data_IF_261921069066
#
_entry.id   IF_261921069066
#
_cell.length_a   1.000
_cell.length_b   1.000
_cell.length_c   1.000
_cell.angle_alpha   90.00
_cell.angle_beta   90.00
_cell.angle_gamma   90.00
#
_symmetry.space_group_name_H-M   'P 1'
#
loop_
_entity.id
_entity.type
_entity.pdbx_description
1 polymer ?
#
# COMPACT_ATOMS: atom_id res chain seq x y z
N UNK A 1 -43.20 50.58 15.22
CA UNK A 1 -42.42 50.43 13.75
C UNK A 1 -41.12 49.67 14.33
N UNK A 2 -40.77 48.42 14.14
CA UNK A 2 -41.08 47.78 12.60
C UNK A 2 -40.04 47.72 11.97
N UNK A 3 -39.05 47.17 11.76
CA UNK A 3 -37.96 47.01 10.97
C UNK A 3 -36.89 45.44 11.32
N UNK A 4 -37.46 44.20 11.09
CA UNK A 4 -36.96 42.88 11.21
C UNK A 4 -36.05 43.01 9.78
N UNK A 5 -34.95 43.18 10.12
CA UNK A 5 -33.56 42.44 9.10
C UNK A 5 -33.09 41.51 9.24
N UNK A 6 -33.42 40.77 7.56
CA UNK A 6 -33.44 39.55 7.48
C UNK A 6 -32.02 38.77 7.39
N UNK A 7 -31.58 37.94 8.62
CA UNK A 7 -30.51 36.86 8.61
C UNK A 7 -30.76 36.35 7.24
N UNK A 8 -29.65 36.17 6.56
CA UNK A 8 -29.57 35.08 5.58
C UNK A 8 -28.32 33.80 5.48
N UNK A 9 -29.67 32.94 6.36
CA UNK A 9 -29.04 31.59 6.33
C UNK A 9 -29.49 30.80 4.70
N UNK A 10 -28.03 30.87 4.27
CA UNK A 10 -27.74 29.51 2.93
C UNK A 10 -26.70 29.26 2.92
N UNK A 11 -26.15 28.27 2.29
CA UNK A 11 -26.54 26.91 2.74
C UNK A 11 -25.54 26.17 3.30
N UNK A 12 -26.67 25.06 3.10
CA UNK A 12 -26.06 23.51 3.83
C UNK A 12 -25.52 22.58 2.02
N UNK A 13 -24.19 22.40 2.84
CA UNK A 13 -23.66 21.58 1.87
C UNK A 13 -23.36 20.35 2.95
N UNK A 14 -24.72 19.56 2.73
CA UNK A 14 -25.03 17.87 3.31
C UNK A 14 -23.00 17.24 2.48
N UNK A 15 -21.85 17.10 3.00
CA UNK A 15 -21.58 16.41 3.19
C UNK A 15 -21.80 14.72 3.82
N UNK A 16 -22.66 13.93 3.29
CA UNK A 16 -23.53 12.87 3.72
C UNK A 16 -22.80 11.99 2.60
N UNK A 17 -21.51 11.40 2.68
CA UNK A 17 -20.91 10.41 1.91
C UNK A 17 -19.91 9.67 2.69
N UNK A 18 -20.41 8.49 3.29
CA UNK A 18 -19.02 7.27 3.28
C UNK A 18 -18.76 7.45 4.82
N UNK A 19 -19.14 6.71 5.78
CA UNK A 19 -18.30 6.44 6.82
C UNK A 19 -18.44 5.24 7.15
N UNK A 20 -18.83 4.56 6.24
CA UNK A 20 -18.73 2.80 6.17
C UNK A 20 -17.72 2.31 5.38
N UNK A 21 -16.69 1.67 6.82
CA UNK A 21 -15.95 0.28 6.31
C UNK A 21 -14.61 0.65 6.59
N UNK A 22 -13.71 1.28 7.80
CA UNK A 22 -12.52 1.06 8.31
C UNK A 22 -12.57 -0.31 8.34
N UNK A 23 -12.20 -1.66 7.79
CA UNK A 23 -11.98 -3.12 7.28
C UNK A 23 -12.00 -3.14 5.85
N UNK A 24 -11.01 -3.09 5.08
CA UNK A 24 -10.44 -3.83 4.37
C UNK A 24 -10.10 -2.36 3.12
N UNK A 25 -9.04 -2.35 3.01
CA UNK A 25 -8.97 -1.23 2.13
C UNK A 25 -9.34 -1.22 0.78
N UNK A 26 -10.11 -0.87 0.27
CA UNK A 26 -10.76 -0.86 -1.14
C UNK A 26 -9.31 -0.51 -2.03
N UNK A 27 -8.70 -1.06 -2.80
CA UNK A 27 -7.85 -0.53 -3.97
C UNK A 27 -8.44 0.52 -4.78
N UNK A 28 -8.01 1.95 -4.90
CA UNK A 28 -8.48 2.59 -5.39
C UNK A 28 -8.57 2.08 -6.92
N UNK A 29 -10.00 1.87 -7.31
CA UNK A 29 -10.08 0.99 -8.80
C UNK A 29 -9.95 2.07 -9.96
N UNK A 30 -9.03 2.95 -10.06
CA UNK A 30 -8.63 3.62 -11.26
C UNK A 30 -8.15 2.81 -12.25
N UNK A 31 -8.91 2.17 -12.92
CA UNK A 31 -8.43 1.58 -14.46
C UNK A 31 -8.12 2.84 -15.45
N UNK A 32 -6.75 3.93 -14.57
CA UNK A 32 -6.08 4.07 -16.17
C UNK A 32 -5.31 2.89 -16.46
N UNK A 33 -5.83 2.74 -18.04
CA UNK A 33 -4.45 1.06 -18.58
C UNK A 33 -3.55 1.27 -17.35
N UNK A 34 -3.43 -0.16 -16.82
CA UNK A 34 -2.02 -0.30 -16.11
C UNK A 34 -0.81 -0.67 -17.14
N UNK A 35 -0.07 0.40 -16.97
CA UNK A 35 1.27 0.48 -17.49
C UNK A 35 2.32 0.52 -16.12
N UNK A 36 2.84 -1.01 -16.44
CA UNK A 36 3.83 -1.53 -15.66
C UNK A 36 5.34 -0.59 -16.38
N UNK A 37 6.10 0.02 -15.16
CA UNK A 37 7.29 0.60 -15.16
C UNK A 37 8.18 -0.42 -15.81
N UNK A 38 9.01 -0.07 -15.75
CA UNK A 38 10.29 -1.00 -15.36
C UNK A 38 11.09 -1.39 -14.29
N UNK A 39 11.00 -0.51 -13.50
CA UNK A 39 10.39 -0.62 -12.08
C UNK A 39 9.64 -1.80 -11.57
N UNK A 40 8.33 -1.64 -11.73
CA UNK A 40 7.47 -2.73 -11.59
C UNK A 40 8.02 -4.08 -12.07
N UNK A 41 7.79 -4.04 -13.04
CA UNK A 41 8.49 -5.28 -14.01
C UNK A 41 9.76 -6.15 -13.59
N UNK A 42 10.44 -5.37 -12.98
CA UNK A 42 11.65 -5.70 -12.21
C UNK A 42 11.16 -6.25 -10.31
N UNK A 43 10.74 -5.60 -9.86
CA UNK A 43 9.59 -5.82 -8.71
C UNK A 43 8.89 -7.34 -9.12
N UNK A 44 8.47 -7.39 -9.71
CA UNK A 44 7.33 -8.35 -10.33
C UNK A 44 8.47 -9.55 -10.94
N UNK A 45 9.35 -9.43 -11.60
CA UNK A 45 10.44 -10.48 -11.80
C UNK A 45 11.03 -10.98 -10.75
N UNK A 46 11.37 -10.39 -9.57
CA UNK A 46 12.17 -10.51 -8.32
C UNK A 46 11.43 -11.64 -7.79
N UNK A 47 9.86 -11.16 -7.42
CA UNK A 47 8.67 -11.84 -6.89
C UNK A 47 8.63 -13.26 -7.89
N UNK A 48 8.35 -13.41 -8.72
CA UNK A 48 8.58 -14.50 -9.42
C UNK A 48 9.38 -16.08 -9.33
N UNK A 49 10.80 -15.20 -9.46
CA UNK A 49 11.84 -16.36 -8.87
C UNK A 49 11.71 -17.40 -7.72
N UNK A 50 10.70 -16.19 -6.88
CA UNK A 50 10.65 -17.06 -5.29
C UNK A 50 8.65 -17.63 -5.43
N UNK A 51 8.36 -17.85 -6.56
CA UNK A 51 7.18 -18.20 -7.05
C UNK A 51 6.05 -17.41 -5.79
N UNK A 52 6.48 -16.03 -5.60
CA UNK A 52 5.37 -15.01 -5.47
C UNK A 52 4.81 -14.61 -7.12
N UNK A 53 3.45 -13.96 -7.00
CA UNK A 53 2.54 -13.85 -8.02
C UNK A 53 1.24 -13.43 -7.53
N UNK A 54 0.67 -12.97 -8.65
CA UNK A 54 -0.58 -12.48 -7.95
C UNK A 54 -1.44 -13.12 -7.20
N UNK A 55 -2.15 -12.71 -6.09
CA UNK A 55 -3.41 -13.56 -5.58
C UNK A 55 -4.84 -13.53 -6.73
N UNK A 56 -5.15 -14.64 -6.53
CA UNK A 56 -6.76 -14.45 -7.56
C UNK A 56 -7.33 -13.79 -7.52
N UNK A 57 -7.67 -12.74 -8.68
CA UNK A 57 -8.67 -11.69 -8.58
C UNK A 57 -7.50 -10.64 -8.40
N UNK A 58 -6.51 -10.69 -8.04
CA UNK A 58 -5.15 -9.31 -8.19
C UNK A 58 -4.34 -9.55 -9.68
N UNK A 59 -3.86 -8.34 -10.05
CA UNK A 59 -2.83 -8.08 -11.35
C UNK A 59 -1.74 -7.95 -10.96
N UNK A 60 -0.96 -7.99 -12.09
CA UNK A 60 0.86 -7.51 -11.23
C UNK A 60 0.51 -6.20 -11.13
N UNK A 61 -1.05 -5.09 -11.70
CA UNK A 61 -0.45 -3.87 -11.45
C UNK A 61 -0.79 -3.86 -9.78
N UNK A 62 -1.71 -4.79 -9.16
CA UNK A 62 -1.77 -4.38 -7.88
C UNK A 62 -0.80 -4.78 -6.69
N UNK A 63 -0.15 -5.64 -7.50
CA UNK A 63 1.27 -6.49 -6.80
C UNK A 63 2.08 -5.25 -7.18
N UNK A 64 2.02 -4.58 -7.74
CA UNK A 64 3.10 -3.70 -8.20
C UNK A 64 2.87 -2.45 -7.48
N UNK A 65 1.52 -2.08 -7.28
CA UNK A 65 1.03 -0.94 -6.59
C UNK A 65 1.19 -1.15 -4.86
N UNK A 66 1.31 -2.58 -4.29
CA UNK A 66 1.15 -2.87 -3.60
C UNK A 66 2.92 -2.93 -2.75
N UNK A 67 3.67 -3.45 -3.77
CA UNK A 67 5.26 -3.18 -3.76
C UNK A 67 5.14 -1.71 -3.34
N UNK A 68 5.18 -0.57 -4.53
CA UNK A 68 5.49 0.62 -3.57
C UNK A 68 4.55 1.44 -2.42
N UNK A 69 3.95 1.17 -2.52
CA UNK A 69 2.84 1.11 -0.83
C UNK A 69 3.80 0.41 0.12
N UNK A 70 4.06 -0.59 0.03
CA UNK A 70 5.18 -0.91 1.40
C UNK A 70 6.70 0.02 2.07
N UNK A 71 6.97 -0.23 0.26
CA UNK A 71 8.49 0.27 -0.24
C UNK A 71 7.97 2.36 0.88
N UNK A 72 7.35 2.51 0.61
CA UNK A 72 6.55 3.89 0.98
C UNK A 72 6.63 4.32 2.64
N UNK A 73 5.62 3.00 2.91
CA UNK A 73 5.24 2.73 4.29
C UNK A 73 6.57 2.66 5.46
N UNK A 74 7.74 1.83 4.82
CA UNK A 74 9.01 1.72 5.32
C UNK A 74 10.01 3.43 5.78
N UNK A 75 9.28 3.69 4.76
CA UNK A 75 10.28 5.01 4.18
C UNK A 75 10.01 5.90 5.15
N UNK A 76 8.50 5.71 5.71
CA UNK A 76 7.97 7.08 6.33
C UNK A 76 7.86 6.97 7.74
N UNK A 77 8.23 5.55 8.04
CA UNK A 77 8.03 4.88 9.36
C UNK A 77 8.94 5.55 10.60
N UNK A 78 8.88 6.04 11.79
CA UNK A 78 9.78 6.39 12.82
C UNK A 78 10.49 5.49 13.32
N UNK A 79 10.44 4.12 12.85
CA UNK A 79 10.88 3.11 12.78
C UNK A 79 10.80 1.92 11.74
N UNK A 80 11.63 2.37 10.57
CA UNK A 80 11.71 1.39 9.74
C UNK A 80 11.81 -0.26 9.63
N UNK A 81 12.53 -0.42 10.17
CA UNK A 81 12.96 -1.87 10.73
C UNK A 81 11.84 -2.60 11.53
N UNK A 82 11.26 -1.81 12.80
CA UNK A 82 9.88 -2.58 13.27
C UNK A 82 8.72 -2.77 11.73
N UNK A 83 8.51 -1.31 11.14
CA UNK A 83 7.60 -1.49 10.21
C UNK A 83 7.72 -2.12 8.96
N UNK A 84 9.05 -2.83 8.35
CA UNK A 84 9.18 -3.74 7.41
C UNK A 84 8.80 -5.32 8.40
N UNK A 85 9.50 -5.53 9.14
CA UNK A 85 9.01 -6.59 10.12
C UNK A 85 7.56 -7.04 10.05
N UNK A 86 6.74 -5.82 10.75
CA UNK A 86 5.38 -5.94 10.99
C UNK A 86 4.62 -6.17 9.57
N UNK A 87 5.35 -5.37 8.57
CA UNK A 87 4.33 -5.68 7.42
C UNK A 87 4.51 -7.12 7.01
N UNK A 88 5.78 -7.11 7.14
CA UNK A 88 6.29 -8.96 6.77
C UNK A 88 5.36 -9.89 7.43
N UNK A 89 4.85 -10.13 8.43
CA UNK A 89 3.81 -10.48 9.70
C UNK A 89 2.40 -10.31 8.35
N UNK A 90 2.05 -9.26 8.82
CA UNK A 90 1.04 -9.07 8.10
C UNK A 90 0.60 -9.86 6.67
N UNK A 91 1.57 -9.17 5.42
CA UNK A 91 1.69 -10.47 4.15
C UNK A 91 1.90 -11.83 4.42
N UNK A 92 2.31 -12.00 5.82
CA UNK A 92 2.32 -13.64 6.06
C UNK A 92 0.70 -14.19 6.46
N UNK A 93 0.21 -13.28 7.56
CA UNK A 93 -1.07 -13.89 8.34
C UNK A 93 -1.92 -13.37 7.11
N UNK A 94 -1.76 -12.80 6.20
CA UNK A 94 -3.22 -11.89 5.31
C UNK A 94 -3.15 -12.91 3.61
N UNK A 95 -1.37 -13.76 3.72
CA UNK A 95 -1.64 -14.56 2.71
C UNK A 95 -1.14 -15.91 2.46
N UNK A 96 -1.41 -16.61 1.68
CA UNK A 96 -0.54 -17.99 1.62
C UNK A 96 0.71 -18.27 1.30
N UNK A 97 1.24 -16.93 1.23
CA UNK A 97 2.72 -17.19 1.39
C UNK A 97 3.63 -17.94 2.62
N UNK A 98 4.72 -18.42 2.86
CA UNK A 98 5.33 -18.68 3.54
C UNK A 98 6.09 -17.38 4.34
N UNK A 99 6.34 -17.36 5.26
CA UNK A 99 7.22 -16.56 6.33
C UNK A 99 8.24 -16.02 5.45
N UNK A 100 8.78 -16.84 4.89
CA UNK A 100 10.48 -16.63 4.15
C UNK A 100 9.84 -15.77 2.63
N UNK A 101 8.68 -16.40 2.22
CA UNK A 101 8.11 -15.84 1.06
C UNK A 101 7.83 -13.96 1.39
N UNK A 102 6.63 -14.06 2.64
CA UNK A 102 6.84 -12.74 2.85
C UNK A 102 7.85 -11.99 3.28
N UNK A 103 8.82 -12.14 3.73
CA UNK A 103 9.64 -11.39 3.74
C UNK A 103 10.89 -10.94 3.05
N UNK A 104 10.98 -11.58 1.57
CA UNK A 104 11.20 -11.61 0.53
C UNK A 104 10.43 -10.49 -0.25
N UNK A 105 9.13 -10.80 -0.52
CA UNK A 105 8.32 -9.56 -1.18
C UNK A 105 8.51 -8.15 -0.10
N UNK A 106 8.54 -8.23 1.11
CA UNK A 106 9.15 -6.33 1.70
C UNK A 106 10.58 -6.16 1.65
N UNK A 107 11.53 -7.60 1.47
CA UNK A 107 12.90 -6.56 1.37
C UNK A 107 13.21 -6.69 -0.63
N UNK A 108 12.06 -7.40 -1.14
CA UNK A 108 12.06 -6.70 -2.71
C UNK A 108 11.54 -5.43 -3.03
N UNK A 109 10.30 -5.03 -2.32
CA UNK A 109 9.77 -4.18 -2.20
C UNK A 109 10.61 -2.88 -1.89
N UNK A 110 11.49 -3.00 -0.71
CA UNK A 110 12.48 -2.26 -0.28
C UNK A 110 14.18 -1.98 -1.18
N UNK A 111 13.90 -2.74 -2.15
CA UNK A 111 15.21 -3.11 -3.00
C UNK A 111 14.75 -2.28 -4.45
N UNK A 112 14.04 -2.51 -4.36
CA UNK A 112 13.40 -2.02 -6.00
C UNK A 112 13.37 -0.37 -5.89
N UNK A 113 12.00 0.06 -4.96
CA UNK A 113 11.38 0.88 -4.66
C UNK A 113 12.01 1.87 -3.38
N UNK A 114 12.60 1.49 -2.39
CA UNK A 114 13.38 2.30 -1.64
C UNK A 114 14.86 2.18 -1.59
N UNK A 115 15.40 1.69 -2.70
CA UNK A 115 16.93 1.70 -2.53
C UNK A 115 17.60 2.92 -1.57
N UNK A 116 16.90 3.50 -1.28
CA UNK A 116 18.02 4.42 0.02
C UNK A 116 17.80 4.13 1.91
N UNK A 117 16.97 3.03 1.50
CA UNK A 117 16.18 2.21 3.01
C UNK A 117 16.65 0.67 2.84
N UNK A 118 17.94 0.10 2.00
CA UNK A 118 17.87 -1.09 2.10
C UNK A 118 19.16 -1.57 2.79
N UNK A 119 19.12 -0.85 3.59
CA UNK A 119 19.95 -0.94 5.10
C UNK A 119 18.86 -1.55 6.22
N UNK A 120 17.63 -1.00 5.85
CA UNK A 120 16.61 -2.01 6.45
C UNK A 120 16.62 -3.22 6.42
N UNK A 121 16.53 -3.66 5.30
CA UNK A 121 17.15 -5.56 5.17
C UNK A 121 18.03 -6.04 5.56
N UNK A 122 19.00 -5.26 5.95
CA UNK A 122 20.33 -5.81 6.79
C UNK A 122 20.12 -5.57 8.00
N UNK A 123 19.38 -4.77 8.66
CA UNK A 123 19.29 -4.42 10.30
C UNK A 123 17.83 -5.32 11.20
N UNK A 124 17.31 -5.81 9.81
CA UNK A 124 16.06 -7.26 10.25
C UNK A 124 16.49 -7.97 9.77
N UNK A 125 16.29 -8.99 10.78
CA UNK A 125 15.90 -10.41 10.46
C UNK A 125 14.57 -11.03 9.48
N UNK A 126 14.20 -10.36 8.68
CA UNK A 126 13.11 -10.66 7.57
C UNK A 126 13.32 -11.68 6.98
#
# INVERSE_FOLDING_TARGET
MGSTGRIRLRLAAVFAAALLGQLGLPLPHASADCVLTAQDQHYIALLARRQIGAASGSTDCDVAALGQQIANDVRMANNPSLRASTIADEVYYGTNLTAEQAAFEVAAAIYVYAPDMVWVVEDTAL
#
